data_IF_385009943348
#
_entry.id   IF_385009943348
#
_cell.length_a   1.000
_cell.length_b   1.000
_cell.length_c   1.000
_cell.angle_alpha   90.00
_cell.angle_beta   90.00
_cell.angle_gamma   90.00
#
_symmetry.space_group_name_H-M   'P 1'
#
loop_
_entity.id
_entity.type
_entity.pdbx_description
1 polymer ?
#
# COMPACT_ATOMS: atom_id res chain seq x y z
N UNK A 1 8.77 -1.44 -21.27
CA UNK A 1 8.20 -1.85 -20.09
C UNK A 1 8.08 -1.58 -19.27
N UNK A 2 7.44 -1.32 -17.88
CA UNK A 2 7.89 -0.96 -16.68
C UNK A 2 8.48 -2.16 -15.64
N UNK A 3 9.66 -1.91 -14.92
CA UNK A 3 10.06 -2.71 -14.29
C UNK A 3 8.56 -3.48 -12.68
N UNK A 4 7.77 -2.22 -12.68
CA UNK A 4 6.58 -2.87 -11.91
C UNK A 4 5.86 -4.15 -12.27
N UNK A 5 5.46 -3.66 -13.86
CA UNK A 5 4.79 -4.85 -14.72
C UNK A 5 5.72 -5.90 -14.81
N UNK A 6 6.91 -6.04 -14.94
CA UNK A 6 7.59 -7.26 -14.97
C UNK A 6 7.53 -8.00 -13.40
N UNK A 7 7.65 -7.24 -12.24
CA UNK A 7 7.86 -8.00 -10.93
C UNK A 7 6.52 -8.47 -10.97
N UNK A 8 5.25 -7.62 -11.25
CA UNK A 8 3.88 -8.32 -10.90
C UNK A 8 3.31 -9.36 -11.70
N UNK A 9 3.96 -9.37 -12.90
CA UNK A 9 3.79 -10.84 -13.88
C UNK A 9 4.49 -11.83 -13.27
N UNK A 10 5.67 -11.75 -12.91
CA UNK A 10 6.92 -13.27 -12.53
C UNK A 10 6.08 -13.48 -11.28
N UNK A 11 5.30 -12.20 -10.23
CA UNK A 11 4.70 -12.60 -9.08
C UNK A 11 4.04 -13.62 -9.43
N UNK A 12 2.55 -13.02 -10.27
CA UNK A 12 1.75 -13.56 -10.70
C UNK A 12 1.68 -15.22 -11.36
N UNK A 13 2.50 -15.08 -12.10
CA UNK A 13 3.23 -16.68 -12.41
C UNK A 13 3.32 -17.08 -11.47
N UNK A 14 4.67 -17.09 -10.54
CA UNK A 14 5.06 -17.66 -9.27
C UNK A 14 3.81 -18.29 -9.03
N UNK A 15 2.73 -17.62 -8.38
CA UNK A 15 1.66 -18.16 -7.18
C UNK A 15 1.54 -18.82 -8.05
N UNK A 16 0.37 -18.59 -9.53
CA UNK A 16 -0.19 -19.82 -10.31
C UNK A 16 0.49 -21.14 -10.21
N UNK A 17 1.68 -21.04 -10.52
CA UNK A 17 2.83 -22.07 -10.60
C UNK A 17 3.16 -23.30 -9.90
N UNK A 18 3.14 -22.15 -8.63
CA UNK A 18 4.22 -23.14 -7.37
C UNK A 18 3.24 -22.81 -6.15
N UNK A 19 2.24 -22.05 -6.11
CA UNK A 19 1.29 -21.95 -5.15
C UNK A 19 0.05 -22.74 -4.31
N UNK A 20 0.03 -22.20 -3.56
CA UNK A 20 -0.66 -23.76 -2.45
C UNK A 20 -2.16 -23.28 -2.53
N UNK A 21 -2.83 -24.35 -2.84
CA UNK A 21 -4.60 -24.65 -3.07
C UNK A 21 -4.80 -23.91 -1.30
N UNK A 22 -5.91 -23.35 -0.86
CA UNK A 22 -6.66 -23.64 0.50
C UNK A 22 -8.22 -24.18 0.20
N UNK A 23 -8.40 -24.95 -1.29
CA UNK A 23 -9.41 -25.48 -0.94
C UNK A 23 -10.35 -26.41 -0.59
N UNK A 24 -9.38 -27.01 0.56
CA UNK A 24 -9.82 -28.23 1.54
C UNK A 24 -10.16 -27.95 3.01
N UNK A 25 -9.61 -26.59 2.54
CA UNK A 25 -9.81 -25.49 4.27
C UNK A 25 -10.72 -25.02 4.34
N UNK A 26 -11.78 -24.68 5.11
CA UNK A 26 -12.52 -23.59 5.86
C UNK A 26 -11.72 -22.53 5.94
N UNK A 27 -12.69 -21.25 5.38
CA UNK A 27 -11.73 -20.20 4.79
C UNK A 27 -12.88 -19.12 5.16
N UNK A 28 -12.41 -17.83 5.79
CA UNK A 28 -12.61 -16.96 6.63
C UNK A 28 -13.93 -16.02 5.40
N UNK A 29 -13.16 -15.60 4.12
CA UNK A 29 -13.70 -14.88 3.14
C UNK A 29 -14.85 -15.41 2.67
N UNK A 30 -15.84 -14.59 1.96
CA UNK A 30 -16.86 -15.49 1.22
C UNK A 30 -17.26 -14.60 0.15
N UNK A 31 -17.59 -14.75 -1.23
CA UNK A 31 -18.10 -14.22 -2.45
C UNK A 31 -19.71 -13.56 -1.83
N UNK A 32 -19.76 -12.40 -3.11
CA UNK A 32 -21.28 -12.11 -2.47
C UNK A 32 -22.07 -12.71 -2.56
N UNK A 33 -21.99 -13.91 -3.19
CA UNK A 33 -23.24 -14.68 -3.06
C UNK A 33 -23.20 -16.10 -2.03
N UNK A 34 -22.21 -15.31 -0.93
CA UNK A 34 -22.46 -16.39 0.31
C UNK A 34 -21.22 -17.86 0.22
N UNK A 35 -20.53 -18.32 -1.25
CA UNK A 35 -19.64 -19.12 -1.29
C UNK A 35 -18.25 -18.82 -0.62
N UNK A 36 -17.75 -19.97 -0.11
CA UNK A 36 -16.40 -19.00 0.15
C UNK A 36 -15.40 -18.96 -0.32
N UNK A 37 -14.72 -18.02 -0.29
CA UNK A 37 -13.57 -17.31 -1.23
C UNK A 37 -11.97 -17.91 -1.15
N UNK A 38 -12.17 -19.29 -2.03
CA UNK A 38 -10.34 -19.96 -2.20
C UNK A 38 -9.52 -19.12 -2.47
N UNK A 39 -8.12 -18.93 -2.22
CA UNK A 39 -6.88 -18.72 -1.97
C UNK A 39 -5.97 -19.94 -3.12
N UNK A 40 -5.29 -19.63 -4.02
CA UNK A 40 -3.96 -19.91 -4.22
C UNK A 40 -2.52 -18.72 -3.97
N UNK A 41 -1.98 -19.25 -3.00
CA UNK A 41 -0.90 -18.24 -2.34
C UNK A 41 0.66 -18.65 -2.18
N UNK A 42 1.12 -17.98 -2.30
CA UNK A 42 2.82 -18.06 -2.02
C UNK A 42 2.92 -17.25 -0.62
N UNK A 43 4.02 -18.06 0.39
CA UNK A 43 4.58 -17.31 1.22
C UNK A 43 5.91 -16.75 0.85
N UNK A 44 5.88 -15.33 1.67
CA UNK A 44 6.74 -14.47 1.55
C UNK A 44 7.70 -14.15 0.09
N UNK A 45 6.59 -13.10 -0.26
CA UNK A 45 7.66 -12.34 -1.32
C UNK A 45 7.90 -11.54 -1.11
N UNK A 46 8.85 -10.95 -1.78
CA UNK A 46 9.95 -9.64 -1.38
C UNK A 46 10.21 -9.31 -2.80
N UNK A 47 9.49 -7.79 -3.15
CA UNK A 47 9.81 -6.82 -4.41
C UNK A 47 10.54 -5.75 -3.88
N UNK A 48 11.35 -5.67 -5.04
CA UNK A 48 12.48 -4.09 -4.92
C UNK A 48 12.16 -3.53 -5.99
N UNK A 49 12.20 -1.98 -5.19
CA UNK A 49 11.48 -0.71 -6.84
C UNK A 49 12.78 0.29 -6.39
N UNK A 50 13.43 0.64 -7.15
CA UNK A 50 14.12 1.98 -7.00
C UNK A 50 13.68 3.08 -7.70
N UNK A 51 13.07 3.69 -6.74
CA UNK A 51 12.44 4.85 -6.70
C UNK A 51 13.18 6.21 -7.69
N UNK A 52 14.43 6.11 -7.47
CA UNK A 52 15.36 6.84 -7.91
C UNK A 52 15.20 6.78 -9.97
N UNK A 53 14.99 5.22 -10.31
CA UNK A 53 15.17 4.49 -11.78
C UNK A 53 13.58 5.24 -11.81
N UNK A 54 12.46 4.55 -11.71
CA UNK A 54 11.43 4.73 -12.23
C UNK A 54 10.01 4.79 -10.95
N UNK A 55 8.78 5.19 -11.19
CA UNK A 55 8.07 5.18 -10.18
C UNK A 55 7.28 3.70 -10.12
N UNK A 56 7.05 2.63 -9.47
CA UNK A 56 6.28 1.25 -9.69
C UNK A 56 5.08 1.41 -9.86
N UNK A 57 4.28 1.63 -10.71
CA UNK A 57 2.95 1.65 -11.50
C UNK A 57 3.09 0.66 -12.58
N UNK A 58 1.99 -0.38 -12.45
CA UNK A 58 1.96 -1.45 -13.12
C UNK A 58 1.08 -0.61 -14.75
N UNK A 59 1.11 -1.24 -15.75
CA UNK A 59 0.57 -0.35 -17.30
C UNK A 59 -0.40 -1.74 -17.92
N UNK A 60 -0.33 -3.28 -17.38
CA UNK A 60 -0.79 -4.15 -17.42
C UNK A 60 -2.60 -4.15 -17.41
N UNK A 61 -2.42 -3.30 -16.13
CA UNK A 61 -4.28 -2.72 -15.74
C UNK A 61 -3.92 -1.58 -15.48
N UNK A 62 -5.22 -0.80 -15.61
CA UNK A 62 -5.09 0.63 -14.68
C UNK A 62 -5.10 0.76 -13.18
N UNK A 63 -4.38 1.27 -12.55
CA UNK A 63 -4.07 1.56 -11.10
C UNK A 63 -5.13 2.92 -11.18
N UNK A 64 -5.81 3.14 -10.36
CA UNK A 64 -6.72 4.17 -10.22
C UNK A 64 -5.59 5.31 -9.06
N UNK A 65 -4.65 5.89 -9.43
CA UNK A 65 -3.07 6.67 -8.72
C UNK A 65 -3.83 7.77 -7.84
N UNK A 66 -5.29 8.54 -8.77
CA UNK A 66 -5.36 9.92 -7.47
C UNK A 66 -6.04 9.12 -6.79
N UNK A 67 -6.70 7.56 -6.23
CA UNK A 67 -7.72 7.47 -5.71
C UNK A 67 -6.78 6.30 -4.78
N UNK A 68 -5.40 6.43 -5.09
CA UNK A 68 -4.67 5.10 -3.75
C UNK A 68 -3.92 6.16 -3.16
N UNK A 69 -3.63 7.84 -3.58
CA UNK A 69 -2.82 8.86 -3.00
C UNK A 69 -3.95 9.76 -1.95
N UNK A 70 -5.31 9.83 -2.47
CA UNK A 70 -6.05 9.70 -1.27
C UNK A 70 -6.80 9.34 -0.27
N UNK A 71 -6.65 7.93 -0.42
CA UNK A 71 -6.43 7.11 0.54
C UNK A 71 -5.36 6.97 1.47
N UNK A 72 -4.17 7.30 0.53
CA UNK A 72 -2.67 6.94 1.91
C UNK A 72 -2.41 8.48 2.51
N UNK A 73 -2.95 9.83 1.97
CA UNK A 73 -2.68 10.50 2.88
C UNK A 73 -4.01 10.70 3.79
N UNK A 74 -5.38 10.03 3.85
CA UNK A 74 -6.87 9.88 4.73
C UNK A 74 -5.59 8.64 5.99
N UNK A 75 -5.05 7.60 5.48
CA UNK A 75 -4.59 7.17 6.16
C UNK A 75 -3.32 7.81 7.51
N UNK A 76 -2.04 8.37 6.51
CA UNK A 76 -1.03 8.77 7.12
C UNK A 76 -1.00 10.42 7.59
N UNK A 77 -1.67 11.21 6.79
CA UNK A 77 -1.93 12.54 6.59
C UNK A 77 -2.75 13.61 7.72
N UNK A 78 -4.53 12.69 7.49
CA UNK A 78 -5.41 13.29 8.63
C UNK A 78 -5.43 12.31 9.89
N UNK A 79 -4.94 11.12 9.74
CA UNK A 79 -4.82 9.83 10.59
C UNK A 79 -6.31 8.88 10.56
N UNK A 80 -7.04 9.30 9.62
CA UNK A 80 -8.63 9.34 10.30
C UNK A 80 -8.57 7.71 10.40
N UNK A 81 -9.85 7.43 10.93
CA UNK A 81 -10.36 5.74 10.66
C UNK A 81 -12.09 6.12 10.20
N UNK A 82 -12.46 7.45 9.95
CA UNK A 82 -13.38 7.50 8.94
C UNK A 82 -13.66 7.67 7.72
N UNK A 83 -14.66 6.62 6.81
CA UNK A 83 -14.55 6.60 5.50
C UNK A 83 -14.97 8.20 4.87
N UNK A 84 -16.24 8.82 5.84
CA UNK A 84 -16.74 9.85 4.89
C UNK A 84 -15.68 11.09 5.20
N UNK A 85 -14.26 11.08 5.38
CA UNK A 85 -13.35 11.58 4.99
C UNK A 85 -12.63 11.46 3.95
N UNK A 86 -12.46 10.26 3.05
CA UNK A 86 -12.14 9.85 1.93
C UNK A 86 -13.44 9.84 0.75
N UNK A 87 -12.15 10.25 -0.03
CA UNK A 87 -13.53 10.51 -1.67
C UNK A 87 -14.28 9.12 -2.52
N UNK A 88 -13.22 7.89 -2.50
CA UNK A 88 -13.74 7.05 -2.85
C UNK A 88 -14.50 5.79 -1.83
N UNK A 89 -14.98 5.01 -2.44
CA UNK A 89 -16.07 4.42 -1.80
C UNK A 89 -15.69 3.19 -1.21
N UNK A 90 -14.16 2.79 -1.35
CA UNK A 90 -13.57 1.43 -1.27
C UNK A 90 -13.23 0.89 -0.11
N UNK A 91 -13.76 1.33 1.29
CA UNK A 91 -13.61 1.19 2.65
C UNK A 91 -15.33 1.27 3.00
N UNK A 92 -16.14 1.54 2.21
CA UNK A 92 -17.42 1.29 2.70
C UNK A 92 -17.98 -0.50 2.91
N UNK A 93 -17.73 -1.13 2.65
CA UNK A 93 -17.92 -2.23 3.49
C UNK A 93 -17.18 -2.83 4.27
N UNK A 94 -16.74 -1.93 5.18
CA UNK A 94 -16.07 -2.13 6.19
C UNK A 94 -16.13 -1.15 7.75
N UNK A 95 -16.90 0.27 6.99
CA UNK A 95 -17.81 0.89 7.63
C UNK A 95 -18.68 0.24 8.66
N UNK A 96 -18.68 0.57 10.13
CA UNK A 96 -19.99 0.75 11.09
C UNK A 96 -21.29 1.75 10.13
N UNK A 97 -21.97 2.28 10.67
CA UNK A 97 -23.39 2.91 10.39
C UNK A 97 -22.86 4.34 10.43
N UNK A 98 -21.72 4.65 11.06
CA UNK A 98 -21.47 6.07 11.46
C UNK A 98 -20.47 6.32 10.63
N UNK A 99 -20.17 5.37 9.67
CA UNK A 99 -18.27 5.65 8.83
C UNK A 99 -17.11 5.01 9.41
N UNK A 100 -17.45 5.00 10.64
CA UNK A 100 -15.87 4.06 11.18
C UNK A 100 -15.84 2.70 10.62
N UNK A 101 -14.23 2.57 10.57
CA UNK A 101 -13.70 1.92 10.54
C UNK A 101 -12.79 0.72 12.05
N UNK A 102 -13.62 1.52 12.45
CA UNK A 102 -13.18 0.91 14.46
C UNK A 102 -11.62 1.78 14.55
N UNK A 103 -11.23 1.32 15.54
CA UNK A 103 -9.90 1.25 15.78
C UNK A 103 -8.77 1.55 14.78
N UNK A 104 -8.80 1.21 13.91
CA UNK A 104 -7.85 0.75 12.59
C UNK A 104 -7.29 1.98 11.58
N UNK A 105 -6.06 1.29 10.95
CA UNK A 105 -5.46 2.57 9.76
C UNK A 105 -5.06 3.81 10.83
N UNK A 106 -5.03 4.89 10.08
CA UNK A 106 -5.02 5.90 10.82
C UNK A 106 -5.47 6.41 11.67
N UNK A 107 -5.73 5.91 13.00
CA UNK A 107 -6.22 5.41 13.92
C UNK A 107 -4.98 5.10 15.29
N UNK A 108 -4.68 4.36 14.09
CA UNK A 108 -3.16 4.06 15.07
C UNK A 108 -1.86 4.50 14.67
N UNK A 109 -1.91 5.18 13.96
CA UNK A 109 -0.74 6.13 13.52
C UNK A 109 -0.97 7.77 14.62
N UNK A 110 -2.21 7.44 15.14
CA UNK A 110 -2.42 9.15 15.35
C UNK A 110 -1.98 8.63 16.68
N UNK A 111 -2.33 7.37 17.56
CA UNK A 111 -1.75 7.22 18.69
C UNK A 111 -0.89 7.78 19.30
N UNK A 112 -0.48 8.56 20.33
CA UNK A 112 0.57 9.48 21.36
C UNK A 112 1.41 8.11 21.84
N UNK A 113 2.58 7.90 21.88
CA UNK A 113 3.73 7.74 22.71
C UNK A 113 4.45 8.58 23.49
N UNK A 114 4.85 7.93 24.31
CA UNK A 114 6.23 9.05 25.43
C UNK A 114 7.27 8.25 25.01
N UNK A 115 7.67 9.66 24.49
CA UNK A 115 9.57 8.98 24.09
C UNK A 115 10.24 10.36 24.79
N UNK A 116 11.84 9.70 25.12
CA UNK A 116 12.48 10.92 25.67
C UNK A 116 12.62 12.23 25.19
N UNK A 117 12.29 12.34 23.99
CA UNK A 117 11.86 13.53 23.72
C UNK A 117 10.98 14.32 23.32
N UNK A 118 9.64 13.93 23.90
CA UNK A 118 8.26 14.33 24.36
C UNK A 118 7.55 13.30 23.21
N UNK A 119 6.14 13.54 23.34
CA UNK A 119 5.02 12.91 23.02
C UNK A 119 4.86 13.53 21.43
N UNK A 120 4.68 12.33 20.79
CA UNK A 120 4.50 12.33 19.64
C UNK A 120 3.87 11.18 19.25
N UNK A 121 2.72 11.40 18.25
CA UNK A 121 2.13 10.07 17.11
C UNK A 121 3.04 9.37 16.40
N UNK A 122 2.62 8.16 15.45
CA UNK A 122 3.80 7.58 15.07
C UNK A 122 4.29 8.45 13.67
N UNK A 123 3.68 9.07 13.07
CA UNK A 123 3.82 9.96 11.89
C UNK A 123 5.32 11.40 12.35
N UNK A 124 4.23 12.10 13.31
CA UNK A 124 5.26 13.02 13.79
C UNK A 124 6.90 12.31 14.22
N UNK A 125 7.01 11.45 14.85
CA UNK A 125 7.74 10.67 15.13
C UNK A 125 8.91 10.21 14.24
N UNK A 126 8.09 9.90 12.95
CA UNK A 126 9.10 9.41 11.46
C UNK A 126 9.65 11.02 11.05
N UNK A 127 9.12 11.73 11.44
CA UNK A 127 9.13 12.92 10.41
C UNK A 127 10.53 13.88 11.64
N UNK A 128 10.38 13.61 13.32
CA UNK A 128 11.29 14.20 14.02
C UNK A 128 12.46 13.38 13.86
N UNK A 129 12.26 12.37 13.85
CA UNK A 129 14.04 11.29 13.50
C UNK A 129 14.75 11.63 12.68
N UNK A 130 13.64 11.90 10.95
CA UNK A 130 14.43 11.94 9.84
C UNK A 130 14.85 13.20 10.25
N UNK A 131 13.96 14.31 10.81
CA UNK A 131 15.09 15.56 11.07
C UNK A 131 16.17 15.90 11.79
N UNK A 132 16.14 14.96 12.74
CA UNK A 132 17.54 15.42 13.85
C UNK A 132 17.94 14.04 14.16
N UNK A 133 17.80 12.83 13.69
CA UNK A 133 18.37 11.49 13.98
C UNK A 133 18.25 10.24 12.77
N UNK A 134 18.60 11.32 11.70
CA UNK A 134 18.09 10.27 10.27
C UNK A 134 19.10 9.06 10.23
N UNK A 135 20.28 9.12 11.10
CA UNK A 135 20.75 7.33 11.05
C UNK A 135 20.47 6.61 12.15
N UNK A 136 19.41 6.73 12.74
CA UNK A 136 18.63 6.04 13.64
C UNK A 136 18.11 4.75 12.72
N UNK A 137 18.35 3.58 13.40
CA UNK A 137 17.62 2.75 12.82
C UNK A 137 16.78 2.10 13.63
N UNK A 138 15.94 3.39 14.45
CA UNK A 138 14.85 3.19 15.00
C UNK A 138 13.55 4.01 14.62
N UNK A 139 13.95 3.66 13.30
CA UNK A 139 12.62 5.00 12.43
C UNK A 139 11.67 4.21 11.88
N UNK A 140 10.68 3.99 12.35
CA UNK A 140 9.28 2.93 11.82
C UNK A 140 7.96 3.16 12.43
N UNK A 141 7.42 2.74 11.52
CA UNK A 141 6.10 2.81 12.17
C UNK A 141 4.97 0.87 12.38
N UNK A 142 4.17 1.08 13.12
CA UNK A 142 3.70 -0.32 13.48
C UNK A 142 2.03 -0.01 13.84
N UNK A 143 1.14 -0.16 12.87
CA UNK A 143 -0.58 0.13 12.90
C UNK A 143 -0.98 -1.46 13.75
N UNK A 144 -0.69 -2.80 13.37
CA UNK A 144 -1.07 -3.78 14.31
C UNK A 144 -1.07 -4.13 15.93
N UNK A 145 -1.80 -3.21 16.29
CA UNK A 145 -1.88 -3.35 17.85
C UNK A 145 -2.87 -4.21 18.39
N UNK A 146 -2.13 -4.86 19.12
CA UNK A 146 -2.96 -6.63 19.76
C UNK A 146 -3.98 -5.81 20.72
N UNK A 147 -3.52 -4.67 21.16
CA UNK A 147 -4.75 -4.52 22.27
C UNK A 147 -5.72 -3.64 21.64
N UNK A 148 -6.18 -3.73 20.62
CA UNK A 148 -7.23 -2.94 19.77
C UNK A 148 -7.88 -3.83 18.58
N UNK A 149 -7.00 -5.03 18.54
CA UNK A 149 -7.30 -6.05 17.35
C UNK A 149 -9.16 -6.01 17.52
N UNK A 150 -10.15 -6.46 18.57
CA UNK A 150 -11.29 -6.92 18.49
C UNK A 150 -11.91 -5.40 18.61
N UNK A 151 -11.58 -4.38 18.37
CA UNK A 151 -12.30 -2.78 18.21
C UNK A 151 -12.51 -2.43 16.53
N UNK A 152 -11.59 -3.31 15.36
CA UNK A 152 -11.11 -2.91 14.11
C UNK A 152 -11.96 -3.83 13.37
N UNK A 153 -12.57 -3.46 12.58
CA UNK A 153 -13.50 -3.78 11.65
C UNK A 153 -12.81 -4.81 10.39
N UNK A 154 -11.26 -4.00 10.37
CA UNK A 154 -10.74 -4.67 9.32
C UNK A 154 -9.13 -4.39 9.92
N UNK A 155 -8.37 -5.94 10.59
CA UNK A 155 -7.27 -6.05 10.92
C UNK A 155 -6.07 -5.31 9.37
N UNK A 156 -4.77 -4.24 9.99
CA UNK A 156 -3.83 -3.85 8.76
C UNK A 156 -3.10 -5.02 7.88
N UNK A 157 -3.45 -5.05 6.59
CA UNK A 157 -3.04 -6.06 6.10
C UNK A 157 -1.33 -5.38 5.83
N UNK A 158 -1.54 -4.27 5.61
CA UNK A 158 0.16 -3.22 5.37
C UNK A 158 -0.20 -2.58 6.88
N UNK A 159 1.16 -3.35 7.40
CA UNK A 159 1.11 -3.28 9.17
C UNK A 159 2.49 -2.40 8.86
N UNK A 160 3.16 -2.42 8.98
CA UNK A 160 4.68 -1.97 9.64
C UNK A 160 5.62 -0.99 8.42
N UNK A 161 5.93 -0.10 8.31
CA UNK A 161 6.39 0.68 7.86
C UNK A 161 7.84 1.20 8.47
N UNK A 162 9.60 0.34 8.05
CA UNK A 162 10.92 0.78 8.61
C UNK A 162 11.32 1.66 7.36
N UNK A 163 11.50 2.95 8.39
CA UNK A 163 12.73 3.74 7.15
C UNK A 163 14.05 3.69 7.14
N UNK A 164 15.21 4.10 6.38
CA UNK A 164 16.15 3.87 6.71
C UNK A 164 17.17 4.97 5.57
N UNK A 165 18.33 5.66 6.46
CA UNK A 165 18.59 6.71 5.29
C UNK A 165 20.28 6.17 5.08
N UNK A 166 20.73 6.20 3.85
CA UNK A 166 22.02 5.84 3.90
C UNK A 166 22.12 6.88 2.45
N UNK A 167 23.63 7.97 3.29
CA UNK A 167 23.95 8.58 2.76
C UNK A 167 22.34 10.02 2.88
N UNK A 168 22.61 10.24 1.52
CA UNK A 168 21.63 11.36 1.39
C UNK A 168 19.91 10.72 0.70
N UNK A 169 19.90 9.31 1.07
CA UNK A 169 19.03 8.44 0.21
C UNK A 169 17.93 7.93 1.47
N UNK A 170 16.81 7.92 1.79
CA UNK A 170 15.74 7.14 2.00
C UNK A 170 14.96 6.26 1.70
N UNK A 171 15.52 4.77 2.10
CA UNK A 171 14.72 3.85 2.59
C UNK A 171 13.64 3.59 2.64
N UNK A 172 12.90 2.59 2.22
CA UNK A 172 11.74 2.01 3.06
C UNK A 172 10.89 0.66 2.85
N UNK A 173 11.24 0.04 4.25
CA UNK A 173 10.17 -1.42 3.89
C UNK A 173 8.97 -1.37 4.52
N UNK A 174 7.99 -1.93 3.61
CA UNK A 174 6.58 -2.06 4.10
C UNK A 174 6.78 -3.91 4.25
N UNK A 175 5.64 -3.64 5.89
CA UNK A 175 5.77 -5.11 5.80
C UNK A 175 4.37 -5.27 5.70
N UNK A 176 3.62 -6.32 4.80
CA UNK A 176 2.23 -7.02 4.69
C UNK A 176 2.25 -8.26 4.95
N UNK A 177 0.76 -8.61 5.74
CA UNK A 177 0.69 -9.86 6.67
C UNK A 177 0.19 -10.56 5.07
N UNK A 178 -0.82 -9.64 4.21
CA UNK A 178 -1.92 -10.66 3.28
C UNK A 178 -2.00 -9.93 2.07
N UNK A 179 -1.94 -10.37 1.12
CA UNK A 179 -2.27 -9.39 -0.11
C UNK A 179 -3.02 -10.34 -1.07
N UNK A 180 -4.31 -10.05 -1.55
CA UNK A 180 -4.87 -9.96 -2.68
C UNK A 180 -3.82 -9.33 -3.92
N UNK A 181 -3.62 -10.05 -4.77
CA UNK A 181 -2.16 -9.76 -6.08
C UNK A 181 -3.12 -8.96 -7.00
N UNK A 182 -4.44 -9.39 -7.11
CA UNK A 182 -5.19 -8.58 -7.95
C UNK A 182 -5.56 -7.49 -7.49
N UNK A 183 -5.91 -7.16 -6.58
CA UNK A 183 -6.62 -6.06 -5.99
C UNK A 183 -6.02 -4.80 -5.55
N UNK A 184 -5.10 -5.59 -4.50
CA UNK A 184 -4.13 -4.93 -3.61
C UNK A 184 -2.92 -4.33 -4.40
N UNK A 185 -2.52 -5.49 -4.92
CA UNK A 185 -0.55 -5.26 -4.98
C UNK A 185 -0.14 -3.88 -5.23
N UNK A 186 -0.59 -3.67 -6.68
CA UNK A 186 -0.11 -2.05 -7.27
C UNK A 186 -0.59 -1.08 -6.27
N UNK A 187 -1.73 -1.25 -5.69
CA UNK A 187 -2.76 -0.24 -5.57
C UNK A 187 -1.68 0.28 -4.40
N UNK A 188 -1.15 -0.47 -3.12
CA UNK A 188 -0.26 -0.92 -2.08
C UNK A 188 1.04 -0.16 -2.11
N UNK A 189 1.40 -0.68 -3.63
CA UNK A 189 2.94 -0.22 -3.79
C UNK A 189 2.86 1.04 -4.30
N UNK A 190 2.10 1.79 -4.83
CA UNK A 190 1.78 3.59 -5.73
C UNK A 190 1.47 3.87 -4.29
N UNK A 191 0.29 3.48 -3.46
CA UNK A 191 0.39 4.70 -1.91
C UNK A 191 1.65 4.44 -0.85
N UNK A 192 2.84 3.53 -1.17
CA UNK A 192 3.57 3.67 -0.22
C UNK A 192 5.01 4.04 -1.17
N UNK A 193 5.27 3.96 -2.45
CA UNK A 193 5.86 4.84 -2.69
C UNK A 193 6.15 6.30 -2.91
N UNK A 194 4.51 6.90 -2.88
CA UNK A 194 3.94 8.20 -3.19
C UNK A 194 4.89 8.58 -1.04
N UNK A 195 4.24 8.27 -0.33
CA UNK A 195 4.35 8.20 0.73
C UNK A 195 6.44 8.46 1.08
N UNK A 196 6.89 7.47 0.66
CA UNK A 196 8.02 7.94 0.54
C UNK A 196 8.95 9.11 0.23
N UNK A 197 8.29 9.36 -1.02
CA UNK A 197 8.92 11.03 -1.81
C UNK A 197 8.42 11.52 -1.35
N UNK A 198 7.19 11.87 -0.40
CA UNK A 198 6.60 12.94 0.79
C UNK A 198 7.53 12.89 1.97
N UNK A 199 8.04 11.61 2.68
CA UNK A 199 9.32 11.82 3.42
C UNK A 199 10.40 12.01 3.25
N UNK A 200 11.27 11.95 2.32
CA UNK A 200 12.32 12.26 1.29
C UNK A 200 12.07 13.40 1.54
N UNK A 201 11.44 14.15 0.91
CA UNK A 201 11.56 15.82 0.33
C UNK A 201 10.96 16.42 1.61
N UNK A 202 10.37 16.44 2.31
CA UNK A 202 10.22 17.19 3.24
C UNK A 202 11.35 17.05 4.32
N UNK A 203 12.17 15.85 4.04
CA UNK A 203 13.15 15.65 5.15
C UNK A 203 14.49 16.26 4.73
N UNK A 204 14.56 16.74 2.70
CA UNK A 204 15.51 16.96 2.53
C UNK A 204 16.13 15.94 2.03
N UNK A 205 15.86 14.61 2.03
CA UNK A 205 16.34 13.65 1.29
C UNK A 205 15.81 13.14 -0.57
N UNK A 206 16.54 12.36 -0.65
CA UNK A 206 15.78 11.58 -2.31
C UNK A 206 15.41 9.82 -1.60
N UNK A 207 14.32 9.77 -2.39
CA UNK A 207 13.33 8.61 -2.33
C UNK A 207 14.16 7.39 -2.92
N UNK A 208 14.92 6.83 -2.36
CA UNK A 208 15.78 5.62 -2.83
C UNK A 208 15.05 4.14 -3.05
N UNK A 209 15.44 3.00 -2.22
CA UNK A 209 14.57 1.76 -2.27
C UNK A 209 13.47 1.45 -1.85
N UNK A 210 12.39 1.37 -2.24
CA UNK A 210 10.98 0.70 -1.48
C UNK A 210 10.95 -0.66 -1.72
N UNK A 211 11.16 -1.24 -0.60
CA UNK A 211 11.03 -2.85 -0.67
C UNK A 211 9.79 -3.17 -0.12
N UNK A 212 8.94 -4.53 -0.48
CA UNK A 212 7.49 -4.69 -0.12
C UNK A 212 7.67 -6.07 0.35
N UNK A 213 7.41 -6.72 1.25
CA UNK A 213 7.44 -8.09 1.91
C UNK A 213 6.34 -7.95 2.44
N UNK A 214 5.71 -9.51 1.29
CA UNK A 214 4.20 -9.99 1.96
C UNK A 214 4.51 -11.02 2.32
N UNK A 215 3.96 -11.58 3.84
CA UNK A 215 4.04 -12.89 4.49
C UNK A 215 3.22 -14.08 3.33
N UNK A 216 1.85 -13.33 3.36
CA UNK A 216 0.93 -13.85 2.45
C UNK A 216 0.43 -13.52 0.87
N UNK A 217 0.81 -13.82 -0.34
CA UNK A 217 0.44 -13.46 -1.58
C UNK A 217 -0.40 -14.30 -2.05
N UNK A 218 -1.91 -13.99 -2.57
CA UNK A 218 -2.66 -14.96 -2.57
C UNK A 218 -3.09 -14.02 -4.47
N UNK A 219 -3.98 -15.09 -4.77
CA UNK A 219 -5.02 -15.13 -6.02
C UNK A 219 -6.27 -15.39 -5.47
N UNK A 220 -7.36 -15.35 -5.18
CA UNK A 220 -8.59 -16.17 -5.32
C UNK A 220 -9.04 -16.08 -6.18
N UNK A 221 -9.59 -17.69 -6.04
CA UNK A 221 -10.48 -18.60 -7.09
C UNK A 221 -11.20 -18.36 -8.54
N UNK A 222 -11.93 -16.88 -8.49
CA UNK A 222 -12.82 -16.39 -9.36
C UNK A 222 -11.68 -15.57 -9.69
N UNK A 223 -10.84 -14.88 -9.41
CA UNK A 223 -9.87 -13.86 -9.82
C UNK A 223 -8.38 -14.43 -11.02
N UNK A 224 -8.47 -15.95 -10.77
CA UNK A 224 -7.58 -16.65 -11.53
C UNK A 224 -8.14 -16.27 -12.99
N UNK A 225 -8.59 -16.84 -14.00
CA UNK A 225 -9.26 -16.53 -14.99
C UNK A 225 -8.87 -14.79 -15.70
N UNK A 226 -9.40 -13.81 -14.86
CA UNK A 226 -9.00 -12.33 -14.55
C UNK A 226 -7.55 -11.92 -14.62
N UNK A 227 -6.96 -12.68 -13.79
CA UNK A 227 -5.62 -12.05 -13.74
C UNK A 227 -4.74 -12.63 -14.68
N UNK A 228 -5.01 -14.17 -15.20
CA UNK A 228 -4.16 -14.77 -16.37
C UNK A 228 -4.62 -13.72 -17.57
N UNK A 229 -5.48 -13.17 -17.87
CA UNK A 229 -6.05 -12.43 -19.14
C UNK A 229 -4.78 -11.04 -18.53
N UNK A 230 -4.72 -10.39 -17.70
CA UNK A 230 -4.27 -9.17 -17.24
C UNK A 230 -2.62 -9.33 -17.82
N UNK A 231 -2.18 -10.42 -17.26
CA UNK A 231 -0.89 -10.33 -17.27
C UNK A 231 -0.26 -11.02 -18.83
N UNK A 232 -1.17 -11.12 -19.64
CA UNK A 232 -1.05 -11.32 -21.29
C UNK A 232 -1.38 -10.36 -22.11
N UNK A 233 -1.24 -8.44 -21.05
CA UNK A 233 -1.74 -7.41 -21.77
C UNK A 233 -0.53 -6.95 -21.88
N UNK A 234 -0.58 -5.63 -23.48
CA UNK A 234 0.63 -5.27 -23.81
C UNK A 234 1.13 -4.75 -22.38
N UNK A 235 2.33 -4.21 -22.10
CA UNK A 235 3.07 -3.57 -21.16
C UNK A 235 4.09 -2.43 -21.92
N UNK A 236 3.53 -1.53 -21.67
CA UNK A 236 3.92 0.27 -21.52
C UNK A 236 5.10 0.81 -20.60
N UNK A 237 6.22 1.67 -21.33
CA UNK A 237 7.15 2.12 -20.12
C UNK A 237 6.16 3.23 -19.08
N UNK A 238 7.25 2.76 -18.16
CA UNK A 238 6.76 3.32 -17.13
C UNK A 238 6.66 5.18 -17.10
N UNK A 239 5.60 5.67 -16.37
CA UNK A 239 5.49 6.77 -16.31
C UNK A 239 6.18 7.98 -15.64
N UNK A 240 6.90 9.28 -16.01
CA UNK A 240 7.20 9.93 -15.19
C UNK A 240 5.96 10.31 -14.22
N UNK A 241 6.81 10.20 -12.81
CA UNK A 241 6.33 10.65 -11.31
C UNK A 241 6.94 12.15 -11.10
N UNK A 242 5.98 12.88 -10.90
CA UNK A 242 6.41 14.49 -10.55
C UNK A 242 5.38 14.51 -9.35
N UNK A 243 6.20 15.22 -8.27
CA UNK A 243 5.49 15.59 -7.18
C UNK A 243 6.17 17.28 -6.67
N UNK A 244 5.15 18.21 -6.34
CA UNK A 244 5.21 19.65 -6.32
C UNK A 244 6.23 20.00 -5.25
N UNK A 245 7.83 20.07 -5.84
CA UNK A 245 8.42 20.62 -5.03
C UNK A 245 8.50 21.70 -4.23
N UNK A 246 7.57 22.62 -4.29
CA UNK A 246 7.00 23.92 -3.58
C UNK A 246 6.67 23.25 -1.69
N UNK A 247 5.92 21.95 -2.06
CA UNK A 247 5.25 21.64 -0.31
C UNK A 247 6.80 21.43 0.58
N UNK A 248 6.36 22.08 1.45
CA UNK A 248 7.65 21.71 2.10
C UNK A 248 7.23 21.15 3.58
N UNK A 249 6.30 20.87 4.21
CA UNK A 249 5.56 20.35 4.95
C UNK A 249 4.91 18.99 4.51
N UNK A 250 4.51 17.66 5.85
CA UNK A 250 4.54 16.57 5.02
C UNK A 250 2.42 16.45 5.23
N UNK A 251 1.76 17.79 6.10
CA UNK A 251 0.36 18.31 6.21
C UNK A 251 -0.03 18.98 4.88
N UNK A 252 0.58 19.87 4.47
CA UNK A 252 0.57 20.45 3.29
C UNK A 252 -0.03 19.86 1.40
N UNK A 253 0.54 18.53 1.78
CA UNK A 253 0.16 17.69 0.44
C UNK A 253 -1.31 17.45 0.12
N UNK A 254 -1.49 17.30 -1.26
CA UNK A 254 -2.74 17.57 -1.41
C UNK A 254 -2.82 16.33 -2.85
N UNK A 255 -3.89 15.80 -2.87
CA UNK A 255 -4.55 15.01 -4.28
C UNK A 255 -3.59 15.46 -5.39
N UNK A 256 -3.82 17.27 -5.63
CA UNK A 256 -3.03 17.82 -6.72
C UNK A 256 -1.88 17.85 -6.58
N UNK A 257 -0.74 17.24 -5.86
CA UNK A 257 0.55 17.85 -5.74
C UNK A 257 1.46 16.50 -6.18
N UNK A 258 0.58 15.59 -6.91
CA UNK A 258 0.92 14.45 -7.57
C UNK A 258 0.74 14.17 -9.26
N UNK A 259 1.38 13.87 -9.83
CA UNK A 259 0.61 13.46 -10.91
C UNK A 259 2.05 12.12 -12.02
N UNK A 260 1.48 11.76 -13.05
CA UNK A 260 1.97 10.89 -13.64
C UNK A 260 1.81 11.46 -15.34
N UNK A 261 3.12 11.74 -15.51
CA UNK A 261 3.12 12.10 -16.69
C UNK A 261 3.67 11.12 -17.83
N UNK A 262 2.66 10.85 -18.99
CA UNK A 262 2.50 9.84 -19.74
C UNK A 262 2.59 8.05 -19.92
N UNK A 263 1.29 8.12 -18.67
CA UNK A 263 1.13 6.80 -18.13
C UNK A 263 -0.28 6.58 -18.76
N UNK A 264 0.02 5.11 -19.73
CA UNK A 264 -0.60 4.37 -20.44
C UNK A 264 -1.16 3.20 -19.64
N UNK A 265 -1.83 2.51 -19.97
CA UNK A 265 -2.20 1.74 -19.60
C UNK A 265 -3.53 0.81 -19.60
N UNK A 266 -3.69 -0.88 -19.81
CA UNK A 266 -4.75 -1.37 -20.18
C UNK A 266 -6.12 -1.11 -19.19
N UNK A 267 -7.68 -1.02 -20.29
CA UNK A 267 -8.50 -1.00 -19.40
C UNK A 267 -9.11 -2.53 -19.01
N UNK A 268 -9.68 -2.58 -17.91
CA UNK A 268 -10.08 -3.91 -17.52
C UNK A 268 -11.66 -3.78 -17.61
N UNK A 269 -12.17 -4.52 -19.05
CA UNK A 269 -13.63 -4.67 -19.21
C UNK A 269 -14.74 -5.43 -18.54
N UNK A 270 -14.02 -5.51 -16.62
CA UNK A 270 -14.63 -6.67 -15.55
C UNK A 270 -14.75 -5.74 -14.71
N UNK A 271 -16.40 -5.86 -14.15
CA UNK A 271 -16.35 -5.84 -12.72
C UNK A 271 -15.03 -6.49 -11.69
N UNK A 272 -14.45 -6.14 -10.73
CA UNK A 272 -13.79 -7.23 -10.08
C UNK A 272 -14.90 -7.70 -8.73
N UNK A 273 -14.97 -8.93 -8.24
CA UNK A 273 -15.84 -8.80 -7.28
C UNK A 273 -14.49 -8.76 -5.78
N UNK A 274 -14.86 -8.80 -4.91
CA UNK A 274 -14.13 -8.38 -3.77
C UNK A 274 -14.60 -9.49 -2.49
N UNK A 275 -13.65 -10.05 -1.94
CA UNK A 275 -14.20 -11.27 -0.94
C UNK A 275 -14.05 -10.82 -0.05
N UNK A 276 -15.35 -10.42 1.37
CA UNK A 276 -15.52 -10.12 2.32
C UNK A 276 -15.29 -10.91 3.37
#
# INVERSE_FOLDING_TARGET
MSYADKVFVENVKDILENGVWDTDKEVRPHWEDGTPAHTVKKFCVVNRYDLQKEFPIITVRRTFFKSAIDEILWIWQKKSNNVHDLKSRIWDSWADENGSIGKAYGYQLAKKSIYKEGEFDQVDRVLFDLKNNPQSRRIMTNIYNFDDLHEMNLYPCAYSMTFNVSGDTLNGILNQRSQDTLTANNWNVVQYAVLLHMFAQVSGLKAGEFVHVIADAHIYDRHVPIIKEVIEKPQYPAPKFWINPDVKNFYDFTIDDFRLEGYKFNDLDKKIEVAI
#
